data_IF_577383875397
#
_entry.id   IF_577383875397
#
_cell.length_a   1.000
_cell.length_b   1.000
_cell.length_c   1.000
_cell.angle_alpha   90.00
_cell.angle_beta   90.00
_cell.angle_gamma   90.00
#
_symmetry.space_group_name_H-M   'P 1'
#
loop_
_entity.id
_entity.type
_entity.pdbx_description
1 polymer ?
#
# COMPACT_ATOMS: atom_id res chain seq x y z
N UNK A 1 9.97 14.64 18.80
CA UNK A 1 9.43 13.65 17.82
C UNK A 1 7.87 13.15 17.77
N UNK A 2 7.02 13.38 17.64
CA UNK A 2 5.80 12.87 17.80
C UNK A 2 5.54 11.43 17.05
N UNK A 3 5.02 10.67 17.64
CA UNK A 3 5.09 8.81 16.78
C UNK A 3 4.65 9.06 15.80
N UNK A 4 5.87 9.16 14.43
CA UNK A 4 5.39 9.22 13.43
C UNK A 4 4.54 7.96 12.71
N UNK A 5 4.12 7.21 13.41
CA UNK A 5 3.57 5.88 12.86
C UNK A 5 2.25 5.36 13.95
N UNK A 6 2.10 6.65 14.50
CA UNK A 6 0.86 6.27 15.39
C UNK A 6 -0.37 6.02 15.15
N UNK A 7 -0.55 7.10 13.87
CA UNK A 7 -1.79 6.36 12.83
C UNK A 7 -1.70 4.63 12.35
N UNK A 8 -0.86 4.30 12.76
CA UNK A 8 -0.30 2.45 11.93
C UNK A 8 -1.05 1.80 12.75
N UNK A 9 -1.80 1.10 12.05
CA UNK A 9 -2.78 0.19 13.24
C UNK A 9 -1.99 -1.30 13.22
N UNK A 10 -1.43 -1.41 14.44
CA UNK A 10 -0.73 -2.78 14.36
C UNK A 10 1.03 -2.72 14.21
N UNK A 11 1.72 -3.94 13.35
CA UNK A 11 3.27 -3.44 13.28
C UNK A 11 3.96 -2.91 14.59
N UNK A 12 3.75 -3.04 15.31
CA UNK A 12 4.84 -1.79 16.20
C UNK A 12 6.15 -2.54 16.18
N UNK A 13 6.77 -3.79 16.00
CA UNK A 13 7.83 -4.23 16.01
C UNK A 13 8.38 -3.95 14.46
N UNK A 14 7.79 -4.00 13.22
CA UNK A 14 7.67 -2.81 12.35
C UNK A 14 8.09 -1.46 11.85
N UNK A 15 7.77 -1.08 13.09
CA UNK A 15 7.14 1.00 12.70
C UNK A 15 8.84 1.26 13.93
N UNK A 16 8.36 0.15 14.63
CA UNK A 16 10.29 0.81 15.48
C UNK A 16 11.19 0.34 14.74
N UNK A 17 11.43 -0.80 14.40
CA UNK A 17 12.70 -0.72 13.42
C UNK A 17 13.22 0.53 12.52
N UNK A 18 11.31 0.75 11.32
CA UNK A 18 11.82 1.54 10.50
C UNK A 18 12.03 3.43 11.22
N UNK A 19 11.56 3.78 12.34
CA UNK A 19 11.83 4.75 13.02
C UNK A 19 13.24 5.26 13.62
N UNK A 20 13.86 3.99 13.68
CA UNK A 20 15.25 3.73 13.77
C UNK A 20 16.36 4.31 12.99
N UNK A 21 15.75 3.70 11.83
CA UNK A 21 16.48 3.84 10.38
C UNK A 21 16.17 5.19 9.69
N UNK A 22 14.82 5.88 10.14
CA UNK A 22 14.74 6.85 9.12
C UNK A 22 16.25 8.38 9.73
N UNK A 23 16.94 8.23 10.66
CA UNK A 23 18.45 9.11 10.53
C UNK A 23 19.39 9.06 9.46
N UNK A 24 19.68 7.27 9.05
CA UNK A 24 20.21 7.10 8.56
C UNK A 24 19.89 5.39 8.08
N UNK A 25 19.01 5.90 6.61
CA UNK A 25 18.01 4.48 6.34
C UNK A 25 19.03 3.71 4.94
N UNK A 26 18.84 3.00 4.88
CA UNK A 26 19.10 1.61 3.87
C UNK A 26 18.92 2.20 2.76
N UNK A 27 19.69 1.79 1.47
CA UNK A 27 19.27 2.45 0.26
C UNK A 27 18.12 1.72 -0.65
N UNK A 28 17.97 0.75 0.06
CA UNK A 28 16.82 -0.30 -0.65
C UNK A 28 16.17 -0.73 0.77
N UNK A 29 14.74 -0.80 0.69
CA UNK A 29 13.86 -1.67 1.45
C UNK A 29 12.71 -2.58 0.19
N UNK A 30 12.73 -3.81 1.05
CA UNK A 30 11.93 -4.77 0.36
C UNK A 30 10.52 -5.02 1.84
N UNK A 31 9.32 -4.41 1.39
CA UNK A 31 8.46 -4.54 2.36
C UNK A 31 7.64 -5.48 1.61
N UNK A 32 7.80 -6.69 2.53
CA UNK A 32 6.76 -7.78 2.03
C UNK A 32 5.99 -8.23 3.16
N UNK A 33 4.65 -9.22 2.44
CA UNK A 33 3.47 -9.19 3.85
C UNK A 33 2.09 -9.77 2.66
N UNK A 34 1.25 -10.05 3.24
CA UNK A 34 0.17 -9.92 2.55
C UNK A 34 -0.99 -8.71 2.04
N UNK A 35 -1.43 -8.69 1.01
CA UNK A 35 -2.29 -7.32 0.63
C UNK A 35 -3.02 -6.96 1.74
N UNK A 36 -3.33 -5.48 1.65
CA UNK A 36 -4.33 -4.61 2.76
C UNK A 36 -4.01 -4.74 4.03
N UNK A 37 -2.48 -4.84 4.53
CA UNK A 37 -1.84 -5.14 5.80
C UNK A 37 -1.48 -3.45 6.35
N UNK A 38 -1.08 -2.96 5.45
CA UNK A 38 -0.87 -1.59 5.46
C UNK A 38 0.48 -1.15 4.76
N UNK A 39 1.10 -1.64 4.04
CA UNK A 39 2.56 -2.03 3.73
C UNK A 39 3.30 -0.53 3.34
N UNK A 40 2.09 0.22 2.06
CA UNK A 40 1.86 1.50 1.34
C UNK A 40 1.65 2.63 2.33
N UNK A 41 1.32 2.16 3.23
CA UNK A 41 0.70 3.01 3.73
C UNK A 41 2.41 3.51 4.80
N UNK A 42 2.71 2.57 5.46
CA UNK A 42 3.82 2.61 6.42
C UNK A 42 5.27 2.92 5.71
N UNK A 43 5.22 2.63 4.36
CA UNK A 43 6.12 2.83 3.35
C UNK A 43 6.10 4.80 2.74
N UNK A 44 4.89 5.08 3.14
CA UNK A 44 4.50 6.97 2.51
C UNK A 44 5.31 7.51 3.83
N UNK A 45 4.79 6.55 5.25
CA UNK A 45 4.46 7.21 6.70
C UNK A 45 6.13 7.23 6.56
N UNK A 46 7.38 6.09 6.12
CA UNK A 46 8.53 6.31 6.45
C UNK A 46 9.37 7.55 6.01
N UNK A 47 8.65 7.56 4.04
CA UNK A 47 9.06 8.70 3.42
C UNK A 47 8.59 9.75 3.98
N UNK A 48 7.86 10.29 4.94
CA UNK A 48 7.69 11.55 5.37
C UNK A 48 9.01 11.50 6.54
N UNK A 49 9.19 10.38 7.10
CA UNK A 49 10.14 10.73 8.41
C UNK A 49 11.35 11.02 7.84
N UNK A 50 12.10 10.64 6.72
CA UNK A 50 13.15 10.83 6.09
C UNK A 50 13.24 12.23 5.25
N UNK A 51 12.22 12.80 4.74
CA UNK A 51 12.47 13.79 4.01
C UNK A 51 11.87 15.22 4.94
N UNK A 52 10.71 15.14 5.80
CA UNK A 52 10.07 15.94 6.28
C UNK A 52 10.30 16.58 7.51
N UNK A 53 11.08 15.97 8.37
CA UNK A 53 11.24 15.62 10.03
C UNK A 53 9.64 15.57 10.35
N UNK A 54 9.82 16.98 10.85
CA UNK A 54 8.76 17.66 12.15
C UNK A 54 7.78 18.33 10.99
N UNK A 55 8.40 18.65 9.73
CA UNK A 55 7.24 19.55 8.79
C UNK A 55 5.83 19.26 8.68
N UNK A 56 4.69 19.62 9.11
CA UNK A 56 3.11 19.13 8.56
C UNK A 56 3.23 19.28 7.06
N UNK A 57 3.29 20.50 6.90
CA UNK A 57 3.31 20.56 5.13
C UNK A 57 4.15 19.85 4.01
N UNK A 58 5.02 19.68 4.36
CA UNK A 58 5.46 18.89 3.75
C UNK A 58 4.98 17.09 3.76
N UNK A 59 4.75 16.61 5.30
CA UNK A 59 4.35 15.39 5.13
C UNK A 59 2.86 15.35 4.65
N UNK A 60 2.69 16.24 4.66
CA UNK A 60 0.69 16.18 3.93
C UNK A 60 1.18 16.11 2.22
N UNK A 61 2.07 16.76 1.90
CA UNK A 61 2.49 16.68 0.18
C UNK A 61 2.96 15.30 0.05
N UNK A 62 3.68 14.43 0.96
CA UNK A 62 4.35 13.32 0.54
C UNK A 62 3.12 12.32 0.51
N UNK A 63 2.03 12.68 1.80
CA UNK A 63 1.50 11.60 1.57
C UNK A 63 -0.06 11.92 0.34
N UNK A 64 0.03 12.43 0.31
CA UNK A 64 -0.69 12.92 -1.18
C UNK A 64 0.17 12.66 -2.98
N UNK A 65 1.29 12.40 -2.78
CA UNK A 65 1.98 12.16 -3.82
C UNK A 65 2.27 13.29 -4.96
N UNK A 66 2.63 14.50 -3.84
CA UNK A 66 2.55 15.72 -4.49
C UNK A 66 4.30 16.16 -4.10
N UNK A 67 4.94 15.40 -3.42
CA UNK A 67 6.39 15.86 -3.09
C UNK A 67 7.43 15.70 -4.09
N UNK A 68 8.07 16.09 -4.60
CA UNK A 68 9.04 16.22 -6.34
C UNK A 68 10.04 15.55 -5.98
N UNK A 69 10.66 15.04 -4.66
CA UNK A 69 11.16 13.97 -4.46
C UNK A 69 10.84 12.75 -3.74
N UNK A 70 9.62 12.08 -3.61
CA UNK A 70 8.59 11.08 -3.77
C UNK A 70 8.33 10.77 -4.89
N UNK A 71 8.60 9.96 -5.48
CA UNK A 71 8.66 8.79 -6.80
C UNK A 71 7.44 7.59 -6.70
N UNK A 72 6.10 7.73 -7.38
CA UNK A 72 5.55 6.84 -6.72
C UNK A 72 5.45 5.96 -8.16
N UNK A 73 5.85 4.68 -8.42
CA UNK A 73 5.30 3.67 -9.64
C UNK A 73 4.78 2.41 -9.29
N UNK A 74 3.38 2.41 -10.13
CA UNK A 74 2.17 2.03 -10.33
C UNK A 74 2.57 1.30 -11.16
N UNK A 75 2.00 0.03 -11.56
CA UNK A 75 1.46 -0.70 -12.49
C UNK A 75 0.96 0.20 -13.96
N UNK A 76 1.59 0.29 -14.75
CA UNK A 76 0.30 0.86 -15.89
C UNK A 76 -0.24 0.37 -16.70
N UNK A 77 -1.67 0.12 -16.35
CA UNK A 77 -3.10 -0.56 -16.45
C UNK A 77 -3.01 -1.82 -15.94
N UNK A 78 -3.02 -3.34 -16.26
CA UNK A 78 -3.65 -4.60 -15.98
C UNK A 78 -2.75 -5.27 -15.25
N UNK A 79 -1.42 -4.85 -15.43
CA UNK A 79 -0.62 -6.13 -15.02
C UNK A 79 0.95 -5.60 -14.77
N UNK A 80 1.16 -4.97 -15.45
CA UNK A 80 3.11 -4.70 -14.71
C UNK A 80 3.21 -3.28 -14.83
N UNK A 81 4.92 -3.23 -14.15
CA UNK A 81 5.76 -2.04 -13.99
C UNK A 81 6.60 -2.53 -15.60
N UNK A 82 6.12 -1.34 -16.58
CA UNK A 82 6.90 -1.55 -17.52
C UNK A 82 8.19 -1.69 -17.56
N UNK A 83 9.54 -2.05 -19.11
CA UNK A 83 10.33 -1.88 -18.83
C UNK A 83 10.74 -0.13 -18.93
N UNK A 84 9.87 0.83 -19.74
CA UNK A 84 9.79 2.15 -19.82
C UNK A 84 10.04 2.60 -18.71
N UNK A 85 8.94 2.32 -18.00
CA UNK A 85 8.67 2.83 -16.25
C UNK A 85 10.24 2.38 -15.26
N UNK A 86 10.86 1.37 -15.28
CA UNK A 86 11.81 1.15 -14.86
C UNK A 86 13.19 1.96 -15.17
N UNK A 87 13.08 2.35 -16.56
CA UNK A 87 14.10 2.95 -17.39
C UNK A 87 13.82 4.54 -17.04
N UNK A 88 12.86 5.15 -16.69
CA UNK A 88 12.49 6.17 -16.49
C UNK A 88 12.88 6.77 -15.19
N UNK A 89 12.83 5.70 -14.28
CA UNK A 89 13.06 5.51 -12.65
C UNK A 89 14.30 5.47 -12.59
N UNK A 90 15.12 4.68 -13.13
CA UNK A 90 16.56 4.97 -13.36
C UNK A 90 17.06 6.17 -13.61
N UNK A 91 16.55 6.69 -14.48
CA UNK A 91 16.83 7.98 -15.25
C UNK A 91 17.07 9.22 -14.19
N UNK A 92 15.76 9.03 -13.23
CA UNK A 92 14.85 10.23 -12.09
C UNK A 92 15.80 9.70 -11.29
N UNK A 93 16.53 8.21 -10.52
CA UNK A 93 17.30 7.70 -9.64
C UNK A 93 18.43 8.68 -9.65
N UNK A 94 19.18 9.26 -10.70
CA UNK A 94 20.76 9.68 -11.23
C UNK A 94 20.41 11.08 -11.18
N UNK A 95 19.01 11.55 -10.63
CA UNK A 95 19.48 13.22 -10.68
C UNK A 95 19.07 13.48 -9.24
N UNK A 96 20.16 14.83 -8.60
CA UNK A 96 19.86 15.49 -7.59
C UNK A 96 18.21 15.90 -7.30
N UNK A 97 18.25 15.14 -5.63
CA UNK A 97 16.96 15.89 -5.09
C UNK A 97 16.62 17.31 -5.49
N UNK A 98 15.11 17.50 -5.80
CA UNK A 98 14.88 19.29 -5.56
C UNK A 98 14.54 19.77 -4.75
N UNK A 99 13.96 19.43 -3.57
CA UNK A 99 13.96 20.18 -2.37
C UNK A 99 14.64 19.35 -0.94
N UNK A 100 14.70 17.89 -0.99
CA UNK A 100 15.09 17.76 -0.07
C UNK A 100 16.70 17.19 0.19
N UNK A 101 17.34 16.24 0.98
CA UNK A 101 18.90 15.73 0.59
C UNK A 101 19.14 14.36 -0.12
N UNK A 102 17.14 13.96 0.18
CA UNK A 102 17.17 12.20 -0.60
C UNK A 102 15.90 12.64 -1.41
N UNK A 103 15.92 11.58 -2.48
CA UNK A 103 14.54 11.42 -2.89
C UNK A 103 14.51 9.40 -2.76
N UNK A 104 12.75 9.59 -3.01
CA UNK A 104 12.62 8.50 -2.18
C UNK A 104 11.43 7.62 -3.63
N UNK A 105 11.64 6.77 -3.87
CA UNK A 105 11.04 6.00 -4.79
C UNK A 105 10.50 4.93 -4.47
N UNK A 106 8.69 4.81 -4.32
CA UNK A 106 7.87 3.64 -3.93
C UNK A 106 7.66 2.83 -5.12
N UNK A 107 7.82 1.51 -5.06
CA UNK A 107 7.06 0.90 -5.95
C UNK A 107 6.37 -0.13 -5.20
N UNK A 108 5.19 0.14 -5.79
CA UNK A 108 3.95 -0.58 -5.25
C UNK A 108 3.49 -1.63 -6.39
N UNK A 109 2.85 -2.81 -5.45
CA UNK A 109 3.35 -4.22 -6.48
C UNK A 109 4.54 -4.20 -7.17
N UNK A 110 5.85 -4.44 -6.70
CA UNK A 110 6.75 -4.91 -7.01
C UNK A 110 7.23 -5.88 -7.51
N UNK A 111 6.07 -6.86 -7.07
CA UNK A 111 5.80 -8.30 -7.84
C UNK A 111 5.59 -8.58 -9.11
N UNK A 112 4.77 -7.27 -9.72
CA UNK A 112 4.29 -7.07 -11.31
C UNK A 112 5.46 -6.56 -12.24
N UNK A 113 6.80 -6.53 -11.83
CA UNK A 113 7.79 -6.00 -12.50
C UNK A 113 7.85 -6.98 -13.42
N UNK A 114 8.22 -7.62 -14.86
CA UNK A 114 8.43 -8.90 -15.43
C UNK A 114 10.31 -8.57 -15.24
N UNK A 115 11.45 -9.41 -15.83
CA UNK A 115 12.24 -10.07 -15.22
C UNK A 115 13.03 -8.88 -16.16
N UNK A 116 12.49 -7.99 -17.04
CA UNK A 116 13.36 -6.81 -18.12
C UNK A 116 13.27 -5.51 -17.32
N UNK A 117 12.88 -5.65 -17.14
CA UNK A 117 12.06 -4.16 -15.98
C UNK A 117 12.79 -4.42 -14.70
N UNK A 118 12.89 -5.45 -14.05
CA UNK A 118 13.76 -5.98 -13.08
C UNK A 118 15.03 -5.62 -13.16
N UNK A 119 15.74 -5.95 -14.41
CA UNK A 119 16.90 -6.11 -14.87
C UNK A 119 17.50 -4.36 -14.85
N UNK A 120 16.29 -3.79 -15.72
CA UNK A 120 16.62 -2.37 -15.94
C UNK A 120 17.25 -1.80 -14.28
N UNK A 121 16.24 -2.10 -13.28
CA UNK A 121 17.00 -1.41 -12.02
C UNK A 121 17.78 -1.87 -11.46
N UNK A 122 18.52 -3.38 -11.71
CA UNK A 122 19.40 -4.02 -10.96
C UNK A 122 20.95 -2.82 -10.79
N UNK A 123 21.77 -2.55 -11.59
CA UNK A 123 22.78 -1.29 -11.68
C UNK A 123 22.16 -0.25 -10.53
N UNK A 124 21.27 0.00 -10.14
CA UNK A 124 20.86 1.29 -9.47
C UNK A 124 20.49 0.87 -8.25
N UNK A 125 19.82 -0.39 -7.79
CA UNK A 125 19.69 -1.22 -6.51
C UNK A 125 21.45 -1.81 -6.26
N UNK A 126 22.08 -1.50 -7.29
CA UNK A 126 23.37 -2.52 -6.70
C UNK A 126 24.00 -0.89 -6.52
N UNK A 127 24.26 -0.23 -7.03
CA UNK A 127 25.05 1.10 -6.76
C UNK A 127 24.29 2.26 -7.07
N UNK A 128 23.17 2.71 -5.82
CA UNK A 128 22.46 4.17 -5.89
C UNK A 128 23.03 5.16 -5.95
N UNK A 129 22.56 6.35 -5.98
CA UNK A 129 23.41 7.57 -5.37
C UNK A 129 23.53 7.72 -3.83
N UNK A 130 24.03 7.88 -3.25
CA UNK A 130 23.92 8.31 -1.61
C UNK A 130 22.98 9.00 -1.32
N UNK A 131 22.10 9.74 -2.87
CA UNK A 131 20.41 10.31 -2.16
C UNK A 131 19.36 9.89 -2.60
N UNK A 132 19.07 8.48 -3.36
CA UNK A 132 18.75 7.67 -3.61
C UNK A 132 17.79 6.42 -2.69
N UNK A 133 16.80 6.40 -2.33
CA UNK A 133 16.43 5.30 -1.41
C UNK A 133 14.92 4.85 -2.06
N UNK A 134 14.90 3.29 -2.50
CA UNK A 134 13.82 2.45 -2.41
C UNK A 134 13.04 1.91 -1.96
N UNK A 135 12.04 2.06 -1.91
CA UNK A 135 11.07 1.27 -0.98
C UNK A 135 10.07 0.39 -1.90
N UNK A 136 10.83 -0.77 -2.54
CA UNK A 136 10.05 -1.73 -2.78
C UNK A 136 8.87 -2.72 -1.81
N UNK A 137 7.25 -2.71 -2.88
CA UNK A 137 6.13 -3.31 -1.97
C UNK A 137 5.96 -4.77 -2.85
N UNK A 138 5.86 -5.78 -1.94
CA UNK A 138 5.62 -6.80 -2.69
C UNK A 138 4.84 -7.77 -1.43
N UNK A 139 4.01 -8.81 -2.00
CA UNK A 139 3.17 -9.98 -0.97
C UNK A 139 4.49 -10.97 -0.50
N UNK A 140 5.15 -11.68 -1.46
CA UNK A 140 6.45 -12.23 -0.89
C UNK A 140 7.24 -11.93 -1.64
N UNK A 141 8.80 -12.38 -0.64
CA UNK A 141 10.12 -11.87 -1.45
C UNK A 141 10.07 -12.74 -2.87
N UNK A 142 9.41 -13.92 -2.78
CA UNK A 142 9.31 -15.18 -4.13
C UNK A 142 8.81 -14.08 -5.22
N UNK A 143 8.07 -13.15 -5.33
CA UNK A 143 7.24 -12.39 -6.17
C UNK A 143 8.62 -11.48 -7.08
N UNK A 144 9.97 -11.27 -6.75
CA UNK A 144 10.71 -10.53 -7.10
C UNK A 144 12.04 -11.64 -7.69
N UNK A 145 12.69 -11.27 -8.71
CA UNK A 145 14.08 -11.60 -8.88
C UNK A 145 14.90 -11.80 -7.84
N UNK A 146 15.20 -13.52 -7.23
CA UNK A 146 16.41 -13.02 -6.35
C UNK A 146 17.57 -11.76 -6.48
N UNK A 147 17.98 -11.29 -7.59
CA UNK A 147 18.89 -10.46 -8.10
C UNK A 147 18.44 -8.91 -7.11
N UNK A 148 17.18 -8.72 -7.03
CA UNK A 148 16.23 -7.59 -6.69
C UNK A 148 16.41 -7.46 -5.16
N UNK A 149 15.95 -8.87 -4.72
CA UNK A 149 15.39 -8.95 -3.63
C UNK A 149 16.68 -9.08 -2.48
N UNK A 150 18.14 -9.62 -3.23
CA UNK A 150 18.64 -10.02 -2.32
C UNK A 150 19.94 -8.53 -2.19
N UNK A 151 19.46 -7.66 -2.20
CA UNK A 151 19.78 -6.08 -2.48
C UNK A 151 19.18 -5.31 -1.68
N UNK A 152 17.69 -5.63 -1.20
CA UNK A 152 16.78 -4.75 -0.73
C UNK A 152 17.17 -5.61 1.05
N UNK A 153 16.87 -4.95 1.89
CA UNK A 153 16.54 -4.63 3.37
C UNK A 153 15.29 -5.28 3.37
N UNK A 154 14.74 -6.38 3.80
CA UNK A 154 13.28 -6.89 3.76
C UNK A 154 12.79 -6.66 4.99
N UNK A 155 11.33 -6.29 5.21
CA UNK A 155 10.85 -6.11 6.68
C UNK A 155 9.53 -6.77 5.82
N UNK A 156 9.35 -7.52 7.11
CA UNK A 156 8.10 -8.39 6.99
C UNK A 156 6.79 -8.10 7.81
N UNK A 157 5.83 -7.73 7.19
CA UNK A 157 4.58 -7.64 7.43
C UNK A 157 3.36 -8.90 7.91
N UNK A 158 3.34 -9.46 8.99
CA UNK A 158 2.43 -9.95 9.23
C UNK A 158 0.97 -9.45 8.95
N UNK A 159 -0.26 -10.43 9.47
CA UNK A 159 -1.78 -9.78 9.50
C UNK A 159 -1.69 -9.41 10.98
N UNK A 160 -2.00 -8.60 11.02
CA UNK A 160 -2.43 -7.50 12.65
C UNK A 160 -3.63 -8.43 13.29
N UNK A 161 -3.52 -8.35 14.70
CA UNK A 161 -4.56 -9.27 15.55
C UNK A 161 -6.06 -8.13 15.35
N UNK A 162 -6.87 -8.99 15.40
CA UNK A 162 -8.61 -8.54 15.78
C UNK A 162 -8.58 -7.49 16.43
N UNK A 163 -7.90 -7.76 18.06
CA UNK A 163 -7.68 -6.84 19.53
C UNK A 163 -7.12 -5.67 18.55
N UNK A 164 -6.13 -5.83 18.09
CA UNK A 164 -5.30 -4.12 17.61
C UNK A 164 -5.74 -3.67 16.63
N UNK A 165 -6.78 -4.56 15.80
CA UNK A 165 -7.51 -3.71 14.62
C UNK A 165 -8.95 -3.13 15.22
N UNK A 166 -9.40 -3.78 16.30
CA UNK A 166 -10.31 -2.79 16.95
C UNK A 166 -10.15 -1.77 17.97
N UNK A 167 -9.11 -2.06 18.25
CA UNK A 167 -9.00 -0.68 19.32
C UNK A 167 -8.15 0.60 18.33
N UNK A 168 -7.57 0.16 17.36
CA UNK A 168 -6.57 1.30 16.02
C UNK A 168 -8.33 1.94 15.68
N UNK A 169 -9.14 0.94 15.07
CA UNK A 169 -10.71 1.62 14.82
C UNK A 169 -11.38 2.44 15.71
N UNK A 170 -11.52 2.21 16.84
CA UNK A 170 -11.82 2.91 17.89
C UNK A 170 -11.58 3.70 18.27
N UNK A 171 -10.00 4.11 17.82
CA UNK A 171 -9.14 5.36 17.90
C UNK A 171 -9.39 6.41 16.73
N UNK A 172 -10.32 5.83 15.84
CA UNK A 172 -10.38 6.64 14.87
C UNK A 172 -12.07 7.10 14.57
N UNK A 173 -12.54 6.45 15.61
CA UNK A 173 -13.99 7.32 16.20
C UNK A 173 -14.88 6.28 15.85
N UNK A 174 -15.09 5.14 15.16
CA UNK A 174 -15.41 3.99 14.96
C UNK A 174 -15.88 3.12 16.24
N UNK A 175 -17.83 2.96 16.67
CA UNK A 175 -18.45 2.50 17.53
C UNK A 175 -17.79 1.22 18.22
N UNK A 176 -17.88 0.83 18.68
CA UNK A 176 -17.24 -0.61 19.37
C UNK A 176 -17.64 -2.12 18.66
N UNK A 177 -18.95 -2.22 18.87
CA UNK A 177 -19.49 -3.02 18.11
C UNK A 177 -19.22 -3.22 16.35
N UNK A 178 -19.15 -2.11 15.91
CA UNK A 178 -18.81 -1.71 14.59
C UNK A 178 -16.92 -1.78 13.97
N UNK A 179 -16.51 -1.90 15.28
CA UNK A 179 -15.22 -1.85 14.94
C UNK A 179 -14.86 -3.11 15.28
N UNK A 180 -15.41 -4.41 15.98
CA UNK A 180 -15.12 -5.65 16.58
C UNK A 180 -15.73 -6.37 15.01
N UNK A 181 -16.51 -6.09 14.87
CA UNK A 181 -17.19 -6.74 13.88
C UNK A 181 -16.19 -6.48 12.19
N UNK A 182 -15.61 -5.71 12.33
CA UNK A 182 -14.75 -4.94 10.71
C UNK A 182 -13.75 -5.71 11.01
N UNK A 183 -13.06 -5.42 12.31
CA UNK A 183 -12.05 -6.48 12.73
C UNK A 183 -11.58 -7.97 12.21
N UNK A 184 -12.73 -8.32 12.94
CA UNK A 184 -13.01 -9.83 12.44
C UNK A 184 -13.35 -10.36 11.09
N UNK A 185 -14.20 -9.36 10.18
CA UNK A 185 -14.12 -9.64 9.02
C UNK A 185 -12.68 -9.63 7.78
N UNK A 186 -12.15 -8.89 8.31
CA UNK A 186 -10.70 -8.27 7.92
C UNK A 186 -9.78 -9.11 7.63
N UNK A 187 -9.81 -10.36 8.61
CA UNK A 187 -8.95 -11.14 8.24
C UNK A 187 -7.39 -10.90 8.60
N UNK A 188 -7.31 -9.68 9.74
CA UNK A 188 -5.70 -9.22 9.58
C UNK A 188 -5.82 -8.14 9.10
N UNK A 189 -6.74 -7.62 8.01
CA UNK A 189 -6.22 -6.87 6.65
C UNK A 189 -6.70 -5.07 7.50
N UNK A 190 -5.81 -3.91 8.21
CA UNK A 190 -6.23 -2.83 8.49
C UNK A 190 -6.53 -2.13 7.55
N UNK A 191 -6.74 -1.84 6.69
CA UNK A 191 -7.13 -1.09 5.19
C UNK A 191 -8.07 -1.60 4.76
N UNK A 192 -8.31 -2.81 4.76
CA UNK A 192 -9.97 -3.53 4.87
C UNK A 192 -10.86 -3.27 5.85
N UNK A 193 -10.32 -3.12 7.59
CA UNK A 193 -11.27 -3.22 7.95
C UNK A 193 -11.62 -1.69 8.58
N UNK A 194 -10.64 -0.61 8.26
CA UNK A 194 -11.13 0.67 7.94
C UNK A 194 -12.31 0.41 6.89
N UNK A 195 -11.88 0.73 5.42
CA UNK A 195 -13.17 0.35 4.90
C UNK A 195 -14.29 -0.20 4.96
N UNK A 196 -14.63 -1.23 5.72
CA UNK A 196 -15.51 -1.51 6.10
C UNK A 196 -16.20 -0.91 7.12
N UNK A 197 -15.47 -0.46 8.37
CA UNK A 197 -16.07 0.32 9.31
C UNK A 197 -16.87 1.41 8.96
N UNK A 198 -16.14 2.24 7.83
CA UNK A 198 -16.04 3.97 7.44
C UNK A 198 -16.75 4.13 6.18
N UNK A 199 -16.95 3.29 5.20
CA UNK A 199 -17.56 3.37 3.74
C UNK A 199 -18.94 2.04 3.79
N UNK A 200 -19.92 2.87 3.79
CA UNK A 200 -21.31 2.66 3.69
C UNK A 200 -21.88 1.71 2.46
N UNK A 201 -21.24 1.87 1.42
CA UNK A 201 -20.81 1.30 -0.29
C UNK A 201 -19.99 0.32 -0.16
N UNK A 202 -18.90 -0.48 0.25
CA UNK A 202 -18.12 -1.22 0.99
C UNK A 202 -19.00 -2.12 1.39
N UNK A 203 -19.48 -1.74 2.51
CA UNK A 203 -20.34 -2.60 3.85
C UNK A 203 -21.53 -3.56 3.15
N UNK A 204 -21.88 -2.46 2.09
CA UNK A 204 -23.81 -3.06 1.45
C UNK A 204 -22.99 -3.91 0.05
N UNK A 205 -22.01 -3.75 -0.59
CA UNK A 205 -21.61 -4.78 -1.53
C UNK A 205 -20.65 -5.76 -0.68
N UNK A 206 -20.50 -6.03 0.18
CA UNK A 206 -20.32 -7.03 0.66
C UNK A 206 -21.47 -7.68 1.52
N UNK A 207 -22.61 -7.13 2.08
CA UNK A 207 -23.56 -8.12 2.26
C UNK A 207 -24.30 -8.70 0.79
N UNK A 208 -24.41 -7.87 0.02
CA UNK A 208 -25.05 -8.40 -1.06
C UNK A 208 -24.12 -9.62 -1.63
N UNK A 209 -23.08 -9.54 -1.41
CA UNK A 209 -22.34 -10.63 -1.92
C UNK A 209 -22.05 -11.46 -1.26
N UNK A 210 -21.96 -11.67 0.58
CA UNK A 210 -22.35 -12.76 0.97
C UNK A 210 -23.90 -13.21 1.05
N UNK A 211 -24.35 -12.69 0.78
CA UNK A 211 -26.26 -13.26 0.48
C UNK A 211 -26.06 -14.03 -0.45
N UNK A 212 -25.74 -13.99 -1.59
CA UNK A 212 -25.58 -14.84 -2.83
C UNK A 212 -25.62 -16.24 -2.04
N UNK A 213 -24.89 -16.89 -1.48
CA UNK A 213 -24.75 -18.56 -1.39
C UNK A 213 -26.13 -18.88 -1.05
N UNK A 214 -26.33 -18.17 0.03
CA UNK A 214 -27.88 -18.16 1.01
C UNK A 214 -29.48 -17.99 0.17
N UNK A 215 -28.82 -17.27 -1.33
CA UNK A 215 -30.08 -17.21 -1.83
C UNK A 215 -29.82 -17.65 -3.24
N UNK A 216 -29.02 -18.46 -3.47
CA UNK A 216 -28.82 -19.07 -4.80
C UNK A 216 -29.76 -20.47 -4.68
N UNK A 217 -30.66 -20.45 -5.93
CA UNK A 217 -31.44 -21.87 -5.93
C UNK A 217 -31.21 -22.69 -7.15
N UNK A 218 -31.75 -23.82 -7.27
CA UNK A 218 -31.45 -24.47 -8.42
C UNK A 218 -31.90 -24.01 -9.73
N UNK A 219 -32.91 -22.81 -9.85
CA UNK A 219 -33.36 -22.26 -10.81
C UNK A 219 -32.61 -21.32 -11.37
N UNK A 220 -32.33 -21.33 -12.84
CA UNK A 220 -31.18 -21.06 -13.30
C UNK A 220 -31.63 -18.90 -13.49
N UNK A 221 -33.01 -18.77 -13.55
CA UNK A 221 -32.86 -17.67 -13.60
C UNK A 221 -32.64 -16.61 -11.82
N UNK A 222 -32.30 -17.04 -10.82
CA UNK A 222 -32.12 -16.84 -9.44
C UNK A 222 -30.46 -16.16 -9.53
N UNK A 223 -29.91 -17.23 -10.40
CA UNK A 223 -28.18 -17.03 -10.67
C UNK A 223 -28.17 -15.75 -11.71
N UNK A 224 -28.84 -15.10 -12.28
CA UNK A 224 -28.72 -13.70 -13.38
C UNK A 224 -29.67 -12.95 -12.61
N UNK A 225 -30.44 -12.40 -11.70
CA UNK A 225 -30.84 -11.76 -11.15
C UNK A 225 -30.01 -11.55 -9.99
N UNK A 226 -29.53 -12.33 -9.01
CA UNK A 226 -28.25 -12.22 -8.35
C UNK A 226 -26.93 -11.59 -8.46
N UNK A 227 -26.70 -12.06 -9.83
CA UNK A 227 -25.66 -11.53 -10.73
C UNK A 227 -25.55 -9.84 -10.79
N UNK A 228 -26.77 -9.56 -11.60
CA UNK A 228 -27.36 -8.49 -11.63
C UNK A 228 -27.61 -7.40 -10.13
N UNK A 229 -27.72 -7.73 -9.46
CA UNK A 229 -27.78 -7.14 -7.78
C UNK A 229 -26.21 -7.06 -7.36
N UNK A 230 -25.27 -7.89 -7.48
CA UNK A 230 -24.30 -7.97 -7.38
C UNK A 230 -23.40 -6.93 -7.88
N UNK A 231 -23.18 -6.79 -9.34
CA UNK A 231 -23.34 -5.83 -10.42
C UNK A 231 -23.58 -4.31 -9.90
N UNK A 232 -24.86 -4.15 -9.46
CA UNK A 232 -25.44 -2.61 -9.33
C UNK A 232 -24.71 -2.63 -7.59
N UNK A 233 -24.52 -3.28 -7.10
CA UNK A 233 -23.73 -2.97 -5.93
C UNK A 233 -22.55 -2.84 -5.98
N UNK A 234 -21.44 -2.91 -6.72
CA UNK A 234 -20.75 -2.92 -7.44
C UNK A 234 -19.98 -1.06 -7.81
N UNK A 235 -21.35 -1.08 -8.69
CA UNK A 235 -21.50 0.33 -9.85
C UNK A 235 -20.54 1.33 -8.76
N UNK A 236 -20.95 1.69 -7.31
CA UNK A 236 -20.60 2.91 -6.34
C UNK A 236 -19.03 2.93 -5.96
N UNK A 237 -18.88 1.55 -6.17
CA UNK A 237 -17.21 1.43 -5.78
C UNK A 237 -16.10 1.54 -6.99
N UNK A 238 -16.62 1.22 -7.79
CA UNK A 238 -16.29 1.45 -9.53
C UNK A 238 -16.00 2.80 -10.05
N UNK A 239 -17.38 3.17 -9.47
CA UNK A 239 -17.15 5.10 -9.93
C UNK A 239 -15.89 5.52 -9.09
N UNK A 240 -16.26 5.51 -7.69
CA UNK A 240 -15.39 5.94 -6.93
C UNK A 240 -13.54 5.98 -7.19
N UNK A 241 -13.53 4.16 -8.28
CA UNK A 241 -12.26 3.93 -8.35
C UNK A 241 -11.57 4.82 -9.67
N UNK A 242 -12.84 5.25 -10.53
CA UNK A 242 -12.62 5.79 -11.88
C UNK A 242 -12.59 7.83 -11.94
N UNK A 243 -13.23 8.01 -10.96
CA UNK A 243 -12.71 9.13 -10.40
C UNK A 243 -11.23 9.62 -9.54
N UNK A 244 -11.13 8.97 -8.86
CA UNK A 244 -9.85 8.56 -8.40
C UNK A 244 -8.62 8.78 -9.53
N UNK A 245 -8.49 7.62 -10.69
CA UNK A 245 -7.86 7.34 -11.86
C UNK A 245 -7.68 8.55 -12.74
N UNK A 246 -9.33 9.62 -12.51
CA UNK A 246 -9.04 10.78 -13.28
C UNK A 246 -8.97 11.93 -12.60
N UNK A 247 -8.63 11.86 -11.78
CA UNK A 247 -7.59 13.12 -10.57
C UNK A 247 -6.26 12.64 -10.56
N UNK A 248 -5.82 11.87 -10.89
CA UNK A 248 -4.43 11.60 -10.55
C UNK A 248 -3.40 11.82 -12.24
#
# INVERSE_FOLDING_TARGET
MGNLFEQVIGHKAVTAVLSRDVPEPAQAYLLVGPHGVGKATVARLFAVGILCGEDPQCGRRVLRGLHPDVVLIEPDGRSAITVEQARNTVALANLAPVEGERKIFILEEGGAMNDEAANALLKTLEEPTASTIFLVIAESEDDLPETVASRCRTVVFGRVSETDIAAGLIQLGVGEERAEQAARISGGRPGLAISLATRADVAAFRNVWMSVPLRLSEHAGDGYRLADEVAAAADPLMAALKERQESE
#
